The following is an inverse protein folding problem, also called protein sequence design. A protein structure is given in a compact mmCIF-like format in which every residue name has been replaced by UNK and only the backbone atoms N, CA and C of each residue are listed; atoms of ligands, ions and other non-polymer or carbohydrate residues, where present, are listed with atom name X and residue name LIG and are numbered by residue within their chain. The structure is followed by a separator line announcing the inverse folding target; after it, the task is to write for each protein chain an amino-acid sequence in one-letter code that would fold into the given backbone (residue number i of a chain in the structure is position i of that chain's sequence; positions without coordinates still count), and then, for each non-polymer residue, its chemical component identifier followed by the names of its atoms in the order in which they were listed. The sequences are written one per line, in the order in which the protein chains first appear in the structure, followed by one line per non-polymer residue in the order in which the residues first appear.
data_IF_391382626366
#
_entry.id   IF_391382626366
#
_cell.length_a   1.000
_cell.length_b   1.000
_cell.length_c   1.000
_cell.angle_alpha   90.00
_cell.angle_beta   90.00
_cell.angle_gamma   90.00
#
_symmetry.space_group_name_H-M   'P 1'
#
loop_
_entity.id
_entity.type
_entity.pdbx_description
1 polymer ?
#
# COMPACT_ATOMS: atom_id res chain seq x y z
N UNK A 1 9.29 -15.85 15.02
CA UNK A 1 9.72 -16.72 13.73
C UNK A 1 9.98 -15.20 13.06
N UNK A 2 10.89 -15.08 12.53
CA UNK A 2 11.40 -13.73 11.74
C UNK A 2 11.28 -14.08 10.30
N UNK A 3 9.82 -13.81 9.96
CA UNK A 3 8.79 -14.42 8.90
C UNK A 3 10.02 -14.00 7.52
N UNK A 4 10.82 -12.98 7.25
CA UNK A 4 11.28 -12.57 5.90
C UNK A 4 12.87 -13.28 6.23
N UNK A 5 13.34 -13.90 6.93
CA UNK A 5 14.48 -14.74 7.35
C UNK A 5 14.76 -15.94 5.84
N UNK A 6 13.49 -16.42 5.72
CA UNK A 6 13.59 -17.97 4.86
C UNK A 6 13.45 -16.93 3.23
N UNK A 7 12.53 -15.96 3.30
CA UNK A 7 12.83 -15.01 1.85
C UNK A 7 14.25 -14.89 1.33
N UNK A 8 15.08 -14.00 2.39
CA UNK A 8 16.10 -13.40 1.97
C UNK A 8 17.09 -14.54 1.83
N UNK A 9 17.09 -15.84 2.88
CA UNK A 9 18.11 -17.21 2.41
C UNK A 9 18.03 -17.67 1.32
N UNK A 10 16.81 -17.22 0.89
CA UNK A 10 16.63 -18.32 -0.36
C UNK A 10 16.75 -17.19 -1.58
N UNK A 11 16.54 -16.20 -1.64
CA UNK A 11 16.30 -14.81 -2.45
C UNK A 11 18.08 -15.27 -3.01
N UNK A 12 18.82 -15.36 -2.15
CA UNK A 12 20.39 -14.68 -2.09
C UNK A 12 20.61 -16.43 -2.72
N UNK A 13 20.07 -17.33 -2.98
CA UNK A 13 20.53 -18.56 -3.33
C UNK A 13 20.38 -18.49 -4.95
N UNK A 14 19.16 -18.42 -5.28
CA UNK A 14 18.33 -17.99 -6.42
C UNK A 14 19.05 -17.27 -7.16
N UNK A 15 18.75 -16.07 -6.51
CA UNK A 15 19.37 -14.68 -7.24
C UNK A 15 20.87 -14.00 -7.68
N UNK A 16 21.34 -14.98 -6.97
CA UNK A 16 22.95 -14.63 -6.45
C UNK A 16 23.51 -13.51 -6.31
N UNK A 17 22.46 -12.63 -5.19
CA UNK A 17 22.65 -11.26 -5.15
C UNK A 17 21.87 -11.20 -3.83
N UNK A 18 22.32 -9.93 -2.90
CA UNK A 18 21.65 -9.69 -1.55
C UNK A 18 20.19 -9.65 -1.86
N UNK A 19 19.84 -9.79 -0.72
CA UNK A 19 18.15 -9.51 -0.60
C UNK A 19 17.87 -8.68 -0.52
N UNK A 20 16.73 -8.01 -0.53
CA UNK A 20 16.84 -6.73 0.10
C UNK A 20 16.19 -6.42 1.31
N UNK A 21 16.46 -4.78 1.73
CA UNK A 21 16.00 -4.73 3.42
C UNK A 21 14.71 -4.86 3.43
N UNK A 22 14.68 -4.91 5.00
CA UNK A 22 13.05 -5.04 6.02
C UNK A 22 12.22 -4.26 5.36
N UNK A 23 12.69 -2.58 5.36
CA UNK A 23 12.14 -2.00 4.98
C UNK A 23 11.47 -1.49 3.60
N UNK A 24 11.69 -1.81 2.48
CA UNK A 24 11.56 -2.68 1.14
C UNK A 24 10.42 -3.69 1.75
N UNK A 25 10.95 -4.75 2.19
CA UNK A 25 10.41 -5.84 1.98
C UNK A 25 8.71 -5.86 2.95
N UNK A 26 8.77 -4.80 3.94
CA UNK A 26 7.38 -4.57 4.51
C UNK A 26 6.38 -3.58 3.86
N UNK A 27 7.39 -2.48 3.67
CA UNK A 27 6.29 -1.26 2.21
C UNK A 27 6.11 -2.60 1.07
N UNK A 28 6.48 -3.19 0.60
CA UNK A 28 6.22 -4.08 -0.76
C UNK A 28 5.15 -5.07 -0.28
N UNK A 29 4.90 -5.14 1.32
CA UNK A 29 4.23 -6.14 1.54
C UNK A 29 2.39 -5.21 2.03
N UNK A 30 2.86 -4.25 2.69
CA UNK A 30 1.91 -3.28 2.51
C UNK A 30 1.02 -2.64 0.94
N UNK A 31 2.07 -2.60 0.21
CA UNK A 31 1.55 -2.03 -1.06
C UNK A 31 0.81 -3.24 -2.16
N UNK A 32 1.28 -4.60 -1.53
CA UNK A 32 0.87 -5.53 -2.43
C UNK A 32 -1.09 -5.29 -1.81
N UNK A 33 -0.78 -5.37 -0.27
CA UNK A 33 -1.96 -5.72 0.04
C UNK A 33 -3.19 -4.38 -0.24
N UNK A 34 -3.22 -3.32 -0.75
CA UNK A 34 -3.79 -2.55 -1.67
C UNK A 34 -3.83 -2.74 -2.79
N UNK A 35 -2.73 -2.55 -3.65
CA UNK A 35 -2.69 -2.50 -5.21
C UNK A 35 -2.46 -4.11 -6.16
N UNK A 36 -2.33 -4.98 -5.35
CA UNK A 36 -1.62 -5.96 -5.77
C UNK A 36 -2.79 -7.58 -5.71
N UNK A 37 -2.50 -8.22 -6.92
CA UNK A 37 -2.75 -9.26 -7.50
C UNK A 37 -2.12 -10.71 -7.44
N UNK A 38 -2.89 -11.37 -6.76
CA UNK A 38 -2.18 -12.68 -7.04
C UNK A 38 -3.37 -13.68 -7.84
N UNK A 39 -3.10 -13.60 -8.53
CA UNK A 39 -4.11 -13.76 -10.06
C UNK A 39 -3.97 -15.18 -10.53
N UNK A 40 -5.12 -15.92 -10.58
CA UNK A 40 -4.69 -17.59 -11.30
C UNK A 40 -6.16 -17.83 -12.62
N UNK A 41 -5.72 -17.85 -14.04
CA UNK A 41 -5.81 -18.23 -15.04
C UNK A 41 -6.94 -18.98 -15.16
N UNK A 42 -7.46 -19.11 -15.86
CA UNK A 42 -8.98 -20.12 -16.35
C UNK A 42 -7.97 -21.35 -16.48
N UNK A 43 -6.94 -21.43 -17.33
CA UNK A 43 -5.42 -22.60 -17.43
C UNK A 43 -4.96 -22.95 -16.41
N UNK A 44 -5.22 -22.46 -15.02
CA UNK A 44 -4.79 -22.33 -13.22
C UNK A 44 -3.06 -21.63 -13.79
N UNK A 45 -2.93 -20.68 -14.51
CA UNK A 45 -1.27 -20.02 -14.47
C UNK A 45 -1.49 -19.24 -13.10
N UNK A 46 -0.29 -18.88 -12.89
CA UNK A 46 -0.48 -18.06 -11.92
C UNK A 46 0.32 -16.98 -12.16
N UNK A 47 0.43 -15.90 -11.55
CA UNK A 47 0.93 -14.49 -12.10
C UNK A 47 0.36 -14.08 -10.80
N UNK A 48 1.85 -13.22 -10.57
CA UNK A 48 1.50 -11.90 -9.38
C UNK A 48 1.81 -10.41 -10.09
N UNK A 49 0.60 -9.91 -10.18
CA UNK A 49 0.36 -8.93 -11.16
C UNK A 49 0.45 -7.49 -10.16
N UNK A 50 1.30 -6.12 -10.27
CA UNK A 50 0.92 -4.83 -10.21
C UNK A 50 1.00 -3.80 -10.87
N UNK A 51 -0.33 -3.37 -10.73
CA UNK A 51 -1.08 -2.50 -11.71
C UNK A 51 -0.92 -1.12 -11.19
N UNK A 52 0.11 -0.04 -12.17
CA UNK A 52 -0.54 1.42 -11.86
C UNK A 52 -0.32 2.15 -13.41
N UNK A 53 -0.78 3.75 -12.62
CA UNK A 53 -0.96 4.70 -13.52
C UNK A 53 0.53 5.30 -14.12
N UNK A 54 0.41 5.79 -14.85
CA UNK A 54 1.86 6.20 -15.80
C UNK A 54 2.36 7.00 -14.98
N UNK A 55 1.78 8.20 -14.07
CA UNK A 55 2.77 8.74 -12.97
C UNK A 55 3.19 8.01 -11.93
N UNK A 56 3.39 6.49 -11.81
CA UNK A 56 3.81 5.69 -11.05
C UNK A 56 4.80 3.94 -11.61
N UNK A 57 5.00 4.92 -12.54
CA UNK A 57 5.94 3.68 -13.84
C UNK A 57 6.95 3.58 -13.18
N UNK A 58 7.94 4.04 -12.43
CA UNK A 58 8.80 4.59 -11.83
C UNK A 58 9.20 3.57 -10.55
N UNK A 59 7.98 3.64 -9.68
CA UNK A 59 7.51 3.22 -8.30
C UNK A 59 7.90 1.02 -8.93
N UNK A 60 7.02 1.32 -10.47
CA UNK A 60 7.03 -0.42 -10.68
C UNK A 60 8.29 -1.18 -11.58
N UNK A 61 9.06 0.31 -12.06
CA UNK A 61 10.68 -0.41 -12.33
C UNK A 61 11.57 -0.43 -10.67
N UNK A 62 11.18 0.12 -9.80
CA UNK A 62 11.74 -0.05 -8.41
C UNK A 62 11.59 -1.19 -7.98
N UNK A 63 10.80 -1.19 -8.12
CA UNK A 63 10.18 -3.20 -7.80
C UNK A 63 10.38 -4.15 -8.48
N UNK A 64 10.48 -3.86 -9.80
CA UNK A 64 11.24 -4.73 -10.67
C UNK A 64 12.90 -4.83 -10.94
N UNK A 65 13.48 -3.91 -10.83
CA UNK A 65 14.79 -3.55 -10.37
C UNK A 65 15.61 -4.33 -8.83
N UNK A 66 14.82 -3.86 -7.99
CA UNK A 66 14.67 -3.97 -6.61
C UNK A 66 14.93 -5.73 -6.46
N UNK A 67 13.23 -6.55 -6.88
CA UNK A 67 13.35 -7.84 -6.46
C UNK A 67 14.51 -8.73 -7.58
N UNK A 68 14.71 -7.54 -9.00
CA UNK A 68 15.12 -8.79 -10.50
C UNK A 68 14.30 -9.49 -10.38
N UNK A 69 12.72 -9.18 -10.85
CA UNK A 69 11.56 -10.07 -11.32
C UNK A 69 10.69 -9.37 -11.98
N UNK A 70 10.01 -10.27 -13.09
CA UNK A 70 9.17 -10.26 -14.16
C UNK A 70 9.37 -9.37 -15.28
N UNK A 71 8.36 -8.88 -15.34
CA UNK A 71 8.17 -8.02 -16.53
C UNK A 71 7.05 -6.75 -16.59
N UNK A 72 7.65 -5.67 -17.34
CA UNK A 72 6.73 -4.71 -17.26
C UNK A 72 6.32 -4.03 -18.53
N UNK A 73 4.89 -4.27 -18.97
CA UNK A 73 4.06 -4.17 -19.67
C UNK A 73 3.42 -3.05 -20.05
N UNK A 74 2.99 -2.27 -20.58
CA UNK A 74 2.45 -1.20 -21.06
C UNK A 74 0.54 -1.97 -21.50
N UNK A 75 -0.14 -1.29 -20.59
CA UNK A 75 -1.50 -1.81 -20.57
C UNK A 75 -2.52 -0.42 -21.16
N UNK A 76 -2.24 -0.40 -22.74
CA UNK A 76 -3.29 0.98 -23.11
C UNK A 76 -2.52 2.23 -22.80
N UNK A 77 -3.09 3.49 -22.75
CA UNK A 77 -2.16 4.82 -22.77
C UNK A 77 -1.82 4.95 -21.46
N UNK A 78 -2.06 4.96 -20.47
CA UNK A 78 -1.93 5.43 -19.04
C UNK A 78 -1.91 4.36 -17.84
N UNK A 79 -2.03 3.26 -18.40
CA UNK A 79 -1.54 2.09 -17.36
C UNK A 79 -0.61 1.13 -17.63
N UNK A 80 -0.07 0.57 -16.80
CA UNK A 80 1.57 -0.17 -16.64
C UNK A 80 0.99 -1.36 -15.62
N UNK A 81 1.95 -2.41 -15.94
CA UNK A 81 1.67 -3.79 -15.07
C UNK A 81 2.79 -4.65 -15.28
N UNK A 82 3.14 -4.46 -14.07
CA UNK A 82 4.50 -5.39 -13.64
C UNK A 82 4.07 -6.97 -13.16
N UNK A 83 4.13 -8.05 -14.10
CA UNK A 83 4.09 -9.23 -14.41
C UNK A 83 4.89 -10.01 -13.70
N UNK A 84 4.99 -11.11 -12.78
CA UNK A 84 5.80 -11.83 -12.41
C UNK A 84 4.89 -13.45 -12.61
N UNK A 85 5.85 -14.21 -13.35
CA UNK A 85 5.25 -15.86 -13.39
C UNK A 85 5.89 -16.25 -13.89
N UNK A 86 7.55 -16.29 -13.62
CA UNK A 86 8.57 -17.46 -13.26
C UNK A 86 8.44 -17.93 -12.04
N UNK A 87 8.25 -19.35 -12.09
CA UNK A 87 7.93 -20.44 -11.07
C UNK A 87 9.08 -19.91 -9.59
N UNK A 88 10.23 -19.65 -10.09
CA UNK A 88 11.37 -19.80 -9.05
C UNK A 88 11.25 -18.08 -7.99
N UNK A 89 10.72 -17.18 -9.02
CA UNK A 89 10.15 -15.66 -8.54
C UNK A 89 9.25 -15.90 -8.00
N UNK A 90 7.95 -16.53 -8.37
CA UNK A 90 6.92 -16.82 -7.77
C UNK A 90 7.25 -17.82 -6.49
N UNK A 91 7.73 -18.30 -6.01
CA UNK A 91 7.98 -19.06 -4.99
C UNK A 91 9.25 -18.00 -3.87
N UNK A 92 9.79 -17.42 -4.16
CA UNK A 92 10.34 -16.33 -3.42
C UNK A 92 8.78 -15.37 -2.77
N UNK A 93 8.14 -14.89 -4.03
CA UNK A 93 7.00 -13.94 -3.53
C UNK A 93 6.14 -14.76 -2.19
N UNK A 94 6.03 -16.07 -2.29
CA UNK A 94 5.21 -17.04 -1.65
C UNK A 94 5.76 -17.28 -0.72
N UNK A 95 7.01 -17.18 -0.14
CA UNK A 95 7.63 -17.03 0.89
C UNK A 95 8.18 -15.77 1.62
N UNK A 96 8.42 -14.33 0.96
CA UNK A 96 7.89 -13.21 1.61
C UNK A 96 6.50 -13.07 1.76
N UNK A 97 5.27 -13.35 1.04
CA UNK A 97 3.86 -12.92 1.87
C UNK A 97 3.56 -14.05 3.08
N UNK A 98 4.21 -15.38 2.64
CA UNK A 98 2.99 -16.15 3.76
C UNK A 98 3.81 -15.78 5.06
N UNK A 99 2.66 -16.12 5.69
CA UNK A 99 2.59 -15.52 7.28
C UNK A 99 2.60 -13.73 7.61
N UNK A 100 2.92 -13.18 6.47
CA UNK A 100 3.57 -11.74 6.72
C UNK A 100 2.36 -10.73 6.15
N UNK A 101 1.38 -10.93 5.14
CA UNK A 101 -0.03 -10.66 5.32
C UNK A 101 -1.19 -10.08 6.32
N UNK A 102 -1.59 -9.20 6.45
CA UNK A 102 -2.32 -8.26 7.53
C UNK A 102 -3.93 -8.43 6.95
N UNK A 103 -4.20 -8.03 6.30
CA UNK A 103 -5.48 -7.79 5.34
C UNK A 103 -6.30 -9.52 5.60
N UNK A 104 -7.42 -9.79 6.09
CA UNK A 104 -7.87 -11.07 5.84
C UNK A 104 -8.41 -11.33 4.53
N UNK A 105 -9.34 -10.09 4.05
CA UNK A 105 -9.36 -10.58 2.21
C UNK A 105 -8.10 -10.83 1.27
N UNK A 106 -7.26 -10.67 2.02
CA UNK A 106 -5.30 -10.89 1.29
C UNK A 106 -4.87 -11.90 1.65
N UNK A 107 -4.88 -12.59 2.60
CA UNK A 107 -4.87 -13.65 3.33
C UNK A 107 -5.82 -15.05 2.39
N UNK A 108 -7.16 -14.54 2.21
CA UNK A 108 -7.66 -15.46 1.50
C UNK A 108 -7.35 -15.90 -0.19
N UNK A 109 -7.06 -14.76 -0.91
CA UNK A 109 -6.94 -14.66 -2.27
C UNK A 109 -5.40 -15.47 -2.22
N UNK A 110 -4.51 -14.65 -1.19
CA UNK A 110 -2.87 -15.98 -0.91
C UNK A 110 -3.11 -17.44 -1.22
N UNK A 111 -4.07 -17.49 0.19
CA UNK A 111 -4.20 -19.21 0.24
C UNK A 111 -4.66 -19.77 -1.15
N UNK A 112 -5.68 -18.97 -1.73
CA UNK A 112 -5.88 -19.61 -3.04
C UNK A 112 -4.88 -19.93 -4.23
N UNK A 113 -4.29 -18.97 -3.94
CA UNK A 113 -2.74 -18.59 -5.15
C UNK A 113 -1.46 -19.75 -4.27
N UNK A 114 -1.44 -20.10 -3.14
CA UNK A 114 -0.49 -21.21 -2.50
C UNK A 114 -0.65 -22.60 -3.11
N UNK A 115 -2.34 -22.76 -2.63
CA UNK A 115 -3.01 -24.27 -2.95
C UNK A 115 -2.63 -24.16 -4.55
N UNK A 116 -3.11 -23.32 -5.76
CA UNK A 116 -2.97 -23.75 -6.44
C UNK A 116 -1.39 -24.15 -7.28
N UNK A 117 -0.30 -23.25 -6.43
CA UNK A 117 1.14 -23.43 -6.54
C UNK A 117 1.41 -25.00 -6.21
N UNK A 118 1.07 -25.18 -5.16
CA UNK A 118 1.81 -26.51 -4.05
C UNK A 118 0.86 -27.61 -5.77
N UNK A 119 -0.14 -28.26 -5.66
CA UNK A 119 -0.88 -28.55 -6.46
C UNK A 119 -0.48 -28.61 -7.94
N UNK A 120 0.24 -27.18 -8.20
CA UNK A 120 1.48 -27.83 -9.79
C UNK A 120 2.61 -28.63 -9.58
N UNK A 121 3.04 -27.80 -8.53
CA UNK A 121 4.09 -29.12 -7.91
C UNK A 121 4.38 -30.43 -7.93
N UNK A 122 3.06 -30.72 -7.17
CA UNK A 122 2.90 -32.33 -7.38
C UNK A 122 2.85 -33.01 -8.51
N UNK A 123 2.29 -32.16 -9.11
CA UNK A 123 2.11 -32.91 -10.82
C UNK A 123 3.50 -32.86 -11.71
N UNK A 124 4.66 -32.13 -11.35
CA UNK A 124 5.89 -32.19 -12.10
C UNK A 124 6.49 -32.92 -11.50
N UNK A 125 6.16 -33.99 -10.22
CA UNK A 125 6.95 -34.59 -9.59
C UNK A 125 7.88 -33.75 -8.28
N UNK A 126 8.14 -32.31 -8.36
CA UNK A 126 8.90 -31.29 -7.53
C UNK A 126 7.63 -31.25 -6.26
N UNK A 127 8.84 -32.12 -5.04
CA UNK A 127 7.85 -31.88 -4.05
C UNK A 127 8.20 -30.68 -2.84
N UNK A 128 8.54 -29.69 -3.78
CA UNK A 128 8.78 -28.21 -3.18
C UNK A 128 7.12 -28.06 -2.40
N UNK A 129 6.65 -28.36 -1.64
CA UNK A 129 5.47 -28.22 -1.21
C UNK A 129 5.27 -26.88 0.30
N UNK A 130 4.70 -25.65 0.16
CA UNK A 130 5.27 -24.93 0.88
C UNK A 130 3.46 -24.82 1.83
N UNK A 131 3.62 -25.15 2.94
CA UNK A 131 2.32 -24.59 4.16
C UNK A 131 2.00 -24.08 4.27
N UNK A 132 0.80 -23.31 4.38
CA UNK A 132 -0.21 -21.97 5.00
C UNK A 132 0.11 -21.56 6.34
N UNK A 133 0.94 -20.65 6.41
CA UNK A 133 1.28 -19.85 8.01
C UNK A 133 -0.18 -19.21 8.33
N UNK A 134 -0.43 -19.56 9.40
CA UNK A 134 -1.37 -18.50 9.69
C UNK A 134 -0.55 -17.70 10.41
N UNK A 135 -1.59 -16.31 10.67
CA UNK A 135 -0.88 -14.89 11.38
C UNK A 135 -1.80 -13.96 11.52
N UNK A 136 -1.61 -13.26 12.64
CA UNK A 136 -2.32 -12.92 13.26
C UNK A 136 -1.40 -10.99 13.47
N UNK A 137 -0.82 -10.73 12.65
CA UNK A 137 -0.05 -9.23 12.58
C UNK A 137 -1.60 -8.67 12.32
N UNK A 138 -0.84 -7.83 13.08
CA UNK A 138 -1.19 -6.63 12.91
C UNK A 138 -0.59 -5.05 12.48
N UNK A 139 -0.96 -4.20 11.84
CA UNK A 139 -0.51 -2.76 11.91
C UNK A 139 0.67 -2.32 12.49
N UNK A 140 1.86 -1.85 12.25
CA UNK A 140 2.58 -1.36 13.14
C UNK A 140 3.39 0.38 12.70
N UNK A 141 3.65 0.94 13.64
CA UNK A 141 4.56 2.37 13.15
C UNK A 141 5.98 2.19 13.24
N UNK A 142 6.86 1.09 13.71
CA UNK A 142 8.02 0.15 13.36
C UNK A 142 8.46 -0.24 12.46
N UNK A 143 7.55 -0.66 11.32
CA UNK A 143 7.87 -0.94 10.04
C UNK A 143 7.05 0.01 9.07
N UNK A 144 7.12 -0.79 7.29
CA UNK A 144 6.90 0.33 6.56
C UNK A 144 5.41 -0.40 5.35
N UNK A 145 5.42 -1.32 6.39
CA UNK A 145 4.03 -2.15 6.27
C UNK A 145 2.58 -0.86 5.52
N UNK A 146 2.77 0.16 6.48
CA UNK A 146 1.53 1.04 6.64
C UNK A 146 1.74 1.74 5.80
N UNK A 147 3.24 2.19 5.26
CA UNK A 147 3.70 3.25 4.36
C UNK A 147 2.71 2.70 2.85
N UNK A 148 3.71 1.40 2.90
CA UNK A 148 3.12 0.79 1.92
C UNK A 148 1.71 0.54 1.45
N UNK A 149 0.72 0.04 2.49
CA UNK A 149 -0.76 0.45 2.10
C UNK A 149 -1.18 1.65 2.16
N UNK A 150 -0.65 2.94 2.49
CA UNK A 150 -0.77 4.21 2.04
C UNK A 150 -0.57 4.47 0.79
N UNK A 151 0.40 3.90 0.46
CA UNK A 151 0.86 4.36 -0.92
C UNK A 151 -0.22 3.85 -1.62
N UNK A 152 -0.44 2.62 -1.80
CA UNK A 152 -1.97 2.26 -2.29
C UNK A 152 -3.67 2.67 -2.20
N UNK A 153 -3.88 2.38 -0.82
CA UNK A 153 -5.36 2.77 -0.66
C UNK A 153 -4.97 4.28 0.02
N UNK A 154 -4.38 4.89 0.39
CA UNK A 154 -4.06 5.90 1.37
C UNK A 154 -4.74 7.10 0.53
N UNK A 155 -4.81 8.24 1.20
CA UNK A 155 -5.33 9.38 0.64
C UNK A 155 -5.27 10.94 1.33
N UNK A 156 -4.93 11.81 1.12
CA UNK A 156 -4.41 13.53 2.15
C UNK A 156 -5.34 14.09 1.73
N UNK A 157 -6.25 15.20 2.10
CA UNK A 157 -6.99 16.06 1.22
C UNK A 157 -7.14 17.46 2.23
N UNK A 158 -7.15 18.33 2.10
CA UNK A 158 -7.41 19.36 2.52
C UNK A 158 -8.69 20.44 1.60
N UNK A 159 -9.77 20.56 2.15
CA UNK A 159 -10.64 21.31 1.31
C UNK A 159 -11.45 22.09 2.45
N UNK A 160 -11.52 23.78 1.69
CA UNK A 160 -12.30 24.70 2.06
C UNK A 160 -14.03 24.18 2.11
N UNK A 161 -14.77 24.27 3.27
CA UNK A 161 -15.93 23.84 3.83
C UNK A 161 -17.28 25.26 2.87
N UNK A 162 -17.69 24.76 1.78
CA UNK A 162 -18.63 25.27 1.95
C UNK A 162 -19.12 26.31 2.01
N UNK A 163 -20.13 26.26 3.75
CA UNK A 163 -20.57 27.37 4.30
C UNK A 163 -19.67 27.90 5.61
N UNK A 164 -18.30 27.68 4.88
CA UNK A 164 -17.55 28.47 6.23
C UNK A 164 -16.18 28.89 5.50
N UNK A 165 -15.32 29.25 6.46
CA UNK A 165 -13.77 29.94 6.05
C UNK A 165 -12.92 28.78 6.83
N UNK A 166 -13.03 27.95 7.13
CA UNK A 166 -12.95 26.89 7.47
C UNK A 166 -12.11 25.73 6.89
N UNK A 167 -10.95 25.22 7.03
CA UNK A 167 -10.38 24.12 6.29
C UNK A 167 -10.88 22.68 6.51
N UNK A 168 -11.32 21.91 6.08
CA UNK A 168 -11.47 20.16 6.84
C UNK A 168 -9.74 19.50 5.82
N UNK A 169 -9.30 18.98 6.83
CA UNK A 169 -7.94 18.16 6.45
C UNK A 169 -8.46 17.03 6.97
N UNK A 170 -7.79 15.98 6.04
CA UNK A 170 -8.41 14.32 6.16
C UNK A 170 -6.83 13.81 6.02
N UNK A 171 -6.78 12.47 6.03
CA UNK A 171 -6.14 11.46 6.36
C UNK A 171 -6.74 10.46 5.93
N UNK A 172 -7.18 9.69 5.01
CA UNK A 172 -8.26 8.47 4.56
C UNK A 172 -7.48 7.33 3.91
N UNK A 173 -7.60 6.03 4.76
CA UNK A 173 -7.20 4.70 4.19
C UNK A 173 -8.66 4.22 3.65
N UNK A 174 -9.06 3.61 2.53
CA UNK A 174 -10.06 3.08 2.66
C UNK A 174 -9.89 1.27 1.82
N UNK A 175 -11.24 0.83 2.18
CA UNK A 175 -10.72 -0.84 2.01
C UNK A 175 -12.15 -1.41 1.68
N UNK A 176 -12.25 -2.65 0.70
CA UNK A 176 -13.27 -3.04 0.37
C UNK A 176 -13.10 -4.33 1.31
N UNK A 177 -14.59 -4.79 1.54
CA UNK A 177 -15.08 -5.92 2.32
C UNK A 177 -14.97 -5.94 3.77
N UNK A 178 -16.19 -6.06 4.43
CA UNK A 178 -16.45 -6.22 5.98
C UNK A 178 -15.34 -7.05 6.84
N UNK A 179 -14.46 -7.88 5.99
CA UNK A 179 -14.12 -9.04 6.35
C UNK A 179 -12.23 -7.91 6.93
N UNK A 180 -12.57 -6.91 6.30
CA UNK A 180 -11.20 -6.40 6.49
C UNK A 180 -11.51 -4.52 7.79
N UNK A 181 -12.93 -4.38 8.10
CA UNK A 181 -13.20 -3.57 9.47
C UNK A 181 -12.52 -4.32 10.52
N UNK A 182 -12.04 -4.93 10.94
CA UNK A 182 -10.76 -5.22 12.23
C UNK A 182 -9.64 -4.45 11.86
N UNK A 183 -9.21 -4.65 10.91
CA UNK A 183 -7.86 -4.11 10.61
C UNK A 183 -8.24 -2.29 10.34
N UNK A 184 -8.84 -2.00 9.67
CA UNK A 184 -9.20 -0.55 9.55
C UNK A 184 -9.14 0.22 11.70
N UNK A 185 -10.04 -0.63 12.16
CA UNK A 185 -10.46 0.08 13.41
C UNK A 185 -9.54 0.03 14.24
N UNK A 186 -8.72 -1.00 13.84
CA UNK A 186 -7.72 -1.19 14.72
C UNK A 186 -6.02 -0.02 14.99
N UNK A 187 -6.30 0.86 13.46
CA UNK A 187 -5.72 2.20 13.03
C UNK A 187 -6.27 3.28 13.79
N UNK A 188 -7.39 2.81 14.43
CA UNK A 188 -7.92 3.92 15.77
C UNK A 188 -6.96 4.37 17.05
N UNK A 189 -6.79 2.64 17.38
CA UNK A 189 -6.14 2.68 18.69
C UNK A 189 -4.02 2.90 18.20
N UNK A 190 -3.70 2.19 16.66
CA UNK A 190 -2.16 3.05 16.75
C UNK A 190 -2.25 4.28 16.24
N UNK A 191 -3.50 5.06 15.67
CA UNK A 191 -3.34 6.48 15.56
C UNK A 191 -3.07 7.22 17.21
N UNK A 192 -3.97 6.69 18.19
CA UNK A 192 -4.95 7.11 18.95
C UNK A 192 -5.75 8.50 18.27
N UNK A 193 -6.47 7.93 17.50
CA UNK A 193 -7.02 8.96 16.76
C UNK A 193 -7.81 8.42 15.36
N UNK A 194 -9.37 9.43 14.85
CA UNK A 194 -9.91 9.08 14.33
C UNK A 194 -11.02 8.11 14.35
N UNK A 195 -11.93 7.63 13.31
CA UNK A 195 -12.69 6.89 12.88
C UNK A 195 -13.22 6.08 11.66
N UNK A 196 -13.87 5.10 12.26
CA UNK A 196 -14.34 4.23 10.61
C UNK A 196 -15.48 4.85 10.36
N UNK A 197 -15.70 4.82 9.02
CA UNK A 197 -17.09 5.32 8.72
C UNK A 197 -17.36 4.44 7.31
N UNK A 198 -18.79 3.85 6.62
CA UNK A 198 -18.36 3.25 5.40
C UNK A 198 -18.33 4.19 4.33
N UNK A 199 -17.88 3.89 3.29
CA UNK A 199 -18.21 4.72 2.07
C UNK A 199 -19.39 4.81 1.41
N UNK A 200 -19.33 6.06 0.62
CA UNK A 200 -21.04 5.68 -0.41
C UNK A 200 -21.07 4.58 -1.56
N UNK A 201 -19.92 3.89 -1.42
CA UNK A 201 -19.67 2.47 -2.31
C UNK A 201 -19.97 1.17 -1.32
N UNK A 202 -21.12 0.81 -1.67
CA UNK A 202 -21.52 -0.01 -0.81
C UNK A 202 -20.29 -1.25 -0.58
N UNK A 203 -20.12 -1.75 0.72
CA UNK A 203 -19.02 -2.80 0.85
C UNK A 203 -17.45 -2.21 0.84
N UNK A 204 -17.45 -0.97 0.96
CA UNK A 204 -16.17 0.03 1.23
C UNK A 204 -16.65 0.71 2.38
N UNK A 205 -15.12 0.54 3.45
CA UNK A 205 -15.04 1.38 4.41
C UNK A 205 -13.68 2.10 4.70
N UNK A 206 -13.99 3.03 5.32
CA UNK A 206 -12.84 4.16 5.28
C UNK A 206 -12.46 4.70 7.18
N UNK A 207 -10.99 4.37 7.04
CA UNK A 207 -10.28 5.18 8.77
C UNK A 207 -10.20 6.31 8.39
N UNK A 208 -10.63 7.45 8.94
CA UNK A 208 -10.50 8.78 8.73
C UNK A 208 -9.69 9.26 9.87
N UNK A 209 -8.86 10.07 9.68
CA UNK A 209 -8.49 11.08 10.71
C UNK A 209 -8.67 12.44 10.21
N UNK A 210 -9.38 13.34 10.78
CA UNK A 210 -9.99 14.84 10.41
C UNK A 210 -9.27 15.46 11.48
N UNK A 211 -9.16 16.87 11.33
CA UNK A 211 -8.91 18.59 11.41
C UNK A 211 -7.68 18.60 12.06
N UNK A 212 -7.22 19.35 12.24
CA UNK A 212 -6.14 19.80 12.19
C UNK A 212 -4.99 19.47 13.13
N UNK A 213 -5.65 19.49 14.26
CA UNK A 213 -5.05 18.77 15.23
C UNK A 213 -4.76 17.29 15.15
N UNK A 214 -5.84 16.75 14.89
CA UNK A 214 -5.68 15.08 14.80
C UNK A 214 -4.67 14.84 13.73
N UNK A 215 -4.76 15.21 12.35
CA UNK A 215 -3.93 14.75 11.49
C UNK A 215 -2.32 15.13 11.93
N UNK A 216 -2.00 16.02 13.02
CA UNK A 216 -0.80 15.74 13.32
C UNK A 216 -0.27 14.38 14.34
N UNK A 217 -1.14 13.63 14.46
CA UNK A 217 -0.83 11.84 14.25
C UNK A 217 -0.31 11.38 13.60
N UNK A 218 -0.44 11.32 12.31
CA UNK A 218 0.41 10.38 11.96
C UNK A 218 1.52 11.39 10.87
N UNK A 219 2.01 12.47 11.52
CA UNK A 219 3.13 13.30 10.54
C UNK A 219 4.74 12.69 11.30
N UNK A 220 4.84 11.91 12.73
CA UNK A 220 5.86 11.33 13.47
C UNK A 220 5.93 10.03 12.82
N UNK A 221 4.77 9.13 12.02
CA UNK A 221 5.21 7.86 11.59
C UNK A 221 5.68 8.41 9.80
N UNK A 222 5.23 8.98 9.05
CA UNK A 222 5.36 9.30 7.56
C UNK A 222 6.38 10.47 7.43
N UNK A 223 6.98 10.61 8.38
CA UNK A 223 8.05 11.38 8.66
C UNK A 223 9.41 10.67 8.93
N UNK A 224 9.36 9.50 9.63
CA UNK A 224 10.23 8.82 9.83
C UNK A 224 10.45 7.51 8.37
N UNK A 225 9.33 7.30 7.59
CA UNK A 225 9.76 6.26 6.35
C UNK A 225 9.70 7.42 5.03
N UNK A 226 10.35 6.61 3.97
CA UNK A 226 10.31 7.55 2.76
C UNK A 226 9.43 6.76 1.89
N UNK A 227 8.00 7.55 1.27
CA UNK A 227 7.39 7.11 0.09
C UNK A 227 8.17 6.95 -0.90
N UNK A 228 7.93 5.69 -1.51
CA UNK A 228 8.46 5.41 -3.11
C UNK A 228 7.94 6.06 -4.31
N UNK A 229 6.49 6.44 -3.95
CA UNK A 229 5.51 7.06 -5.18
C UNK A 229 5.15 8.12 -5.04
N UNK A 230 4.52 8.34 -5.98
CA UNK A 230 4.12 10.09 -6.16
C UNK A 230 3.22 10.34 -5.02
N UNK A 231 2.26 9.61 -4.33
CA UNK A 231 2.14 9.97 -2.79
C UNK A 231 2.83 10.59 -1.85
N UNK A 232 4.01 10.22 -1.69
CA UNK A 232 5.02 11.27 -1.18
C UNK A 232 4.95 12.89 -1.39
N UNK A 233 4.50 13.43 -2.70
CA UNK A 233 4.09 14.12 -2.71
C UNK A 233 3.11 15.18 -2.20
N UNK A 234 2.42 14.22 -2.46
CA UNK A 234 0.54 14.67 -1.99
C UNK A 234 0.85 14.63 -0.52
N UNK A 235 1.50 13.79 0.30
CA UNK A 235 1.90 14.03 1.76
C UNK A 235 2.68 15.01 2.17
N UNK A 236 3.69 15.57 1.25
CA UNK A 236 4.77 16.55 1.65
C UNK A 236 3.55 18.20 1.30
N UNK A 237 3.04 18.15 0.60
CA UNK A 237 2.05 19.36 -0.04
C UNK A 237 0.65 19.59 1.48
N UNK A 238 0.60 17.83 1.89
CA UNK A 238 -0.98 18.30 3.09
C UNK A 238 -0.34 18.89 3.69
N UNK A 239 1.57 18.26 4.42
CA UNK A 239 1.70 18.59 5.55
C UNK A 239 1.94 20.00 5.63
N UNK A 240 2.62 20.85 4.77
CA UNK A 240 2.83 22.17 4.12
C UNK A 240 1.85 22.85 4.49
N UNK A 241 0.66 22.44 3.67
CA UNK A 241 -0.92 23.14 3.71
C UNK A 241 -1.06 23.27 5.18
N UNK A 242 -1.10 21.92 5.61
CA UNK A 242 -1.64 22.14 7.25
C UNK A 242 -0.66 23.20 7.97
N UNK A 243 0.58 23.32 7.96
CA UNK A 243 1.30 23.76 9.02
C UNK A 243 1.15 25.52 8.87
N UNK A 244 0.53 25.41 6.90
CA UNK A 244 0.06 27.28 6.82
C UNK A 244 -0.83 27.77 7.23
N UNK A 245 -1.46 26.53 7.45
CA UNK A 245 -3.03 26.94 8.35
C UNK A 245 -3.29 26.84 9.72
N UNK A 246 -2.47 25.95 10.36
CA UNK A 246 -2.43 26.15 11.58
C UNK A 246 -1.22 27.82 11.85
N UNK A 247 -0.74 28.03 11.07
CA UNK A 247 -0.01 29.69 11.44
C UNK A 247 -1.19 30.79 10.51
N UNK A 248 -2.39 30.47 11.25
CA UNK A 248 -3.59 31.16 10.81
C UNK A 248 -3.37 32.23 9.26
N UNK A 249 -2.74 31.81 8.23
CA UNK A 249 -2.88 32.26 7.22
C UNK A 249 -4.24 32.30 6.24
N UNK A 250 -4.83 31.33 6.82
CA UNK A 250 -6.42 31.44 5.94
C UNK A 250 -7.25 32.19 6.63
N UNK A 251 -6.83 32.85 7.53
CA UNK A 251 -7.58 34.32 7.85
C UNK A 251 -7.29 35.35 7.45
N UNK A 252 -6.29 35.69 6.81
CA UNK A 252 -6.27 36.69 5.45
C UNK A 252 -6.73 36.18 4.40
N UNK A 253 -7.33 37.08 3.67
CA UNK A 253 -8.42 36.99 2.07
C UNK A 253 -7.42 36.34 1.02
N UNK A 254 -6.81 37.08 0.98
CA UNK A 254 -5.53 36.77 -0.50
C UNK A 254 -4.63 35.03 0.38
N UNK A 255 -4.64 35.26 1.17
CA UNK A 255 -3.83 33.70 1.23
C UNK A 255 -4.77 32.67 1.27
N UNK A 256 -5.74 33.29 1.89
CA UNK A 256 -6.70 31.95 1.76
C UNK A 256 -7.26 31.62 0.52
N UNK A 257 -7.42 32.63 -0.44
CA UNK A 257 -7.64 32.27 -2.10
C UNK A 257 -6.22 31.29 -2.55
N UNK A 258 -4.54 31.32 -2.15
CA UNK A 258 -3.67 30.65 -2.49
C UNK A 258 -4.25 29.36 -1.92
N UNK A 259 -4.13 29.12 -0.54
CA UNK A 259 -4.68 28.02 0.18
C UNK A 259 -5.36 26.85 -0.28
N UNK A 260 -6.74 27.72 -1.56
CA UNK A 260 -8.08 26.96 -2.01
C UNK A 260 -7.13 26.33 -2.81
N UNK A 261 -6.26 26.99 -4.05
CA UNK A 261 -5.51 26.89 -5.01
C UNK A 261 -4.86 25.43 -4.69
N UNK A 262 -4.24 25.79 -3.70
CA UNK A 262 -3.03 24.34 -3.32
C UNK A 262 -3.55 23.35 -2.72
N UNK A 263 -4.84 23.37 -2.30
CA UNK A 263 -5.47 22.22 -1.54
C UNK A 263 -6.36 21.23 -3.21
N UNK A 264 -6.52 21.78 -4.17
CA UNK A 264 -6.78 21.23 -5.44
C UNK A 264 -5.75 20.32 -5.92
N UNK A 265 -4.29 20.90 -5.35
CA UNK A 265 -3.18 20.58 -6.29
C UNK A 265 -2.92 19.20 -5.46
N UNK A 266 -3.12 19.19 -4.44
CA UNK A 266 -2.62 17.69 -3.77
C UNK A 266 -2.59 16.35 -4.69
N UNK A 267 -3.52 16.01 -4.75
CA UNK A 267 -3.30 15.37 -5.77
C UNK A 267 -3.40 14.69 -7.15
N UNK A 268 -3.30 16.08 -7.62
CA UNK A 268 -3.22 16.74 -8.57
C UNK A 268 -2.27 15.64 -9.26
N UNK A 269 -2.43 14.72 -10.69
CA UNK A 269 -1.68 13.88 -11.84
C UNK A 269 -0.75 14.66 -12.48
N UNK A 270 -0.11 14.05 -13.24
CA UNK A 270 1.00 15.10 -14.24
C UNK A 270 -0.29 14.85 -15.57
N UNK A 271 -0.48 15.97 -16.51
CA UNK A 271 -0.91 16.02 -17.26
C UNK A 271 -0.64 14.71 -18.38
#
# INVERSE_FOLDING_TARGET
YNNLFLFKSEFQKIKKSNAPDDKFLYWLIGFTEGDGCFSINHRKELSFILIQGIDNIELLKTIQTTLNMGNLIKQGPRVYRLIIQKREDLRLLILLFNGNLILPSRKVQFNLFLLNFNSKSLKKKDYTIIPYLLSNNLPSLNNTWLLGFTEAEGCFTISLLNNSKAFRTRYILSQKGDINLPILSYLILLFKGGKVEGHSKKDNYSYIISGLDNVQFIYPYFDKYVFMGIKGLSYLAFKQLNERIKNGEHLNLEKRKELVILSHNINRKSK
#
